data_IF_154800458099
#
_entry.id   IF_154800458099
#
_cell.length_a   1.000
_cell.length_b   1.000
_cell.length_c   1.000
_cell.angle_alpha   90.00
_cell.angle_beta   90.00
_cell.angle_gamma   90.00
#
_symmetry.space_group_name_H-M   'P 1'
#
loop_
_entity.id
_entity.type
_entity.pdbx_description
1 polymer ?
#
# COMPACT_ATOMS: atom_id res chain seq x y z
N UNK A 1 -2.79 -23.23 6.99
CA UNK A 1 -4.17 -21.72 6.31
C UNK A 1 -3.76 -21.30 5.10
N UNK A 2 -4.38 -20.77 4.33
CA UNK A 2 -4.00 -19.93 3.03
C UNK A 2 -3.70 -18.57 3.84
N UNK A 3 -2.98 -17.94 3.37
CA UNK A 3 -2.65 -16.58 3.75
C UNK A 3 -3.89 -15.96 2.88
N UNK A 4 -4.17 -14.79 3.08
CA UNK A 4 -5.48 -13.88 2.80
C UNK A 4 -4.98 -13.26 1.18
N UNK A 5 -3.49 -13.44 1.02
CA UNK A 5 -2.81 -13.42 -0.63
C UNK A 5 -3.48 -14.79 -1.74
N UNK A 6 -2.93 -15.45 -1.36
CA UNK A 6 -3.55 -16.70 -1.84
C UNK A 6 -5.29 -16.99 -1.89
N UNK A 7 -6.03 -16.56 -1.13
CA UNK A 7 -7.23 -16.75 -0.77
C UNK A 7 -8.01 -15.70 -2.11
N UNK A 8 -6.87 -14.57 -2.30
CA UNK A 8 -7.77 -13.40 -2.99
C UNK A 8 -7.43 -13.46 -4.59
N UNK A 9 -6.11 -14.38 -4.81
CA UNK A 9 -5.36 -15.07 -5.90
C UNK A 9 -6.51 -16.15 -6.12
N UNK A 10 -6.81 -17.68 -5.90
CA UNK A 10 -8.08 -18.10 -5.93
C UNK A 10 -9.20 -17.76 -6.03
N UNK A 11 -9.77 -16.79 -5.31
CA UNK A 11 -11.48 -15.85 -5.64
C UNK A 11 -11.46 -15.29 -7.17
N UNK A 12 -10.16 -14.98 -7.78
CA UNK A 12 -9.96 -13.85 -8.45
C UNK A 12 -10.29 -15.15 -10.06
N UNK A 13 -9.16 -16.12 -9.61
CA UNK A 13 -9.47 -17.33 -10.23
C UNK A 13 -10.98 -18.21 -10.76
N UNK A 14 -11.50 -18.41 -9.43
CA UNK A 14 -12.50 -18.92 -9.54
C UNK A 14 -14.02 -18.65 -10.04
N UNK A 15 -14.00 -16.77 -10.20
CA UNK A 15 -14.82 -15.92 -10.47
C UNK A 15 -14.79 -16.07 -12.35
N UNK A 16 -13.24 -16.20 -12.53
CA UNK A 16 -13.09 -16.38 -13.71
C UNK A 16 -13.39 -17.07 -14.52
N UNK A 17 -13.26 -18.17 -14.15
CA UNK A 17 -13.66 -19.97 -14.66
C UNK A 17 -15.04 -19.91 -14.29
N UNK A 18 -15.95 -19.62 -13.35
CA UNK A 18 -17.31 -19.76 -13.20
C UNK A 18 -17.70 -18.84 -14.40
N UNK A 19 -17.44 -17.20 -14.62
CA UNK A 19 -17.50 -16.89 -15.78
C UNK A 19 -17.58 -17.58 -17.35
N UNK A 20 -16.55 -18.31 -17.17
CA UNK A 20 -16.44 -19.37 -18.49
C UNK A 20 -16.95 -20.50 -18.55
N UNK A 21 -17.53 -20.94 -17.06
CA UNK A 21 -19.23 -22.24 -17.50
C UNK A 21 -18.30 -23.16 -17.13
N UNK A 22 -17.13 -23.24 -15.90
CA UNK A 22 -16.62 -23.89 -15.38
C UNK A 22 -17.29 -24.17 -14.33
N UNK A 23 -17.86 -25.27 -13.44
CA UNK A 23 -18.35 -25.65 -11.93
C UNK A 23 -17.04 -25.41 -11.12
N UNK A 24 -16.70 -24.35 -9.98
CA UNK A 24 -15.76 -24.72 -9.35
C UNK A 24 -15.49 -24.84 -7.73
N UNK A 25 -15.38 -25.47 -7.03
CA UNK A 25 -15.19 -26.02 -6.04
C UNK A 25 -13.71 -25.36 -5.27
N UNK A 26 -13.46 -24.68 -4.30
CA UNK A 26 -12.55 -24.12 -3.54
C UNK A 26 -12.38 -25.07 -2.00
N UNK A 27 -11.49 -25.44 -1.98
CA UNK A 27 -11.12 -26.32 -0.72
C UNK A 27 -9.58 -25.69 -0.53
N UNK A 28 -9.79 -26.03 1.33
CA UNK A 28 -8.54 -25.68 1.85
C UNK A 28 -8.12 -26.96 1.81
N UNK A 29 -6.42 -27.43 2.37
CA UNK A 29 -6.23 -28.40 2.56
C UNK A 29 -4.92 -29.36 1.62
N UNK A 30 -3.97 -30.21 2.32
CA UNK A 30 -3.02 -31.11 1.76
C UNK A 30 -3.72 -31.93 0.43
N UNK A 31 -5.26 -32.21 0.63
CA UNK A 31 -5.64 -33.02 -0.23
C UNK A 31 -5.67 -33.22 -1.81
N UNK A 32 -5.27 -33.94 -2.10
CA UNK A 32 -5.51 -33.77 -3.58
C UNK A 32 -6.46 -34.53 -4.12
N UNK A 33 -7.59 -34.36 -4.81
CA UNK A 33 -8.52 -35.42 -4.95
C UNK A 33 -7.94 -36.29 -6.69
N UNK A 34 -8.03 -37.42 -6.39
CA UNK A 34 -7.44 -38.34 -7.51
C UNK A 34 -8.67 -39.05 -7.89
N UNK A 35 -9.37 -37.90 -8.34
CA UNK A 35 -10.90 -37.81 -9.14
C UNK A 35 -9.83 -37.72 -10.47
N UNK A 36 -9.90 -38.72 -11.74
CA UNK A 36 -9.35 -38.78 -13.01
C UNK A 36 -10.25 -37.51 -14.33
N UNK A 37 -11.70 -37.53 -13.34
CA UNK A 37 -12.30 -36.41 -14.34
C UNK A 37 -12.73 -35.11 -14.01
N UNK A 38 -11.98 -34.91 -12.88
CA UNK A 38 -11.92 -33.14 -12.09
C UNK A 38 -10.49 -33.10 -12.62
N UNK A 39 -10.52 -32.04 -12.85
CA UNK A 39 -9.03 -30.82 -12.79
C UNK A 39 -9.04 -29.99 -11.52
N UNK A 40 -7.45 -30.73 -10.95
CA UNK A 40 -7.34 -29.59 -9.94
C UNK A 40 -5.90 -29.15 -9.99
N UNK A 41 -6.59 -27.24 -9.45
CA UNK A 41 -5.19 -26.41 -9.53
C UNK A 41 -5.17 -25.93 -7.79
N UNK A 42 -4.13 -26.65 -7.49
CA UNK A 42 -3.59 -26.50 -6.16
C UNK A 42 -2.34 -24.91 -6.13
N UNK A 43 -2.61 -24.26 -5.20
CA UNK A 43 -2.42 -23.28 -5.04
C UNK A 43 -1.12 -23.01 -3.97
N UNK A 44 -0.01 -22.84 -3.97
CA UNK A 44 1.00 -23.46 -2.60
C UNK A 44 2.22 -22.02 -2.79
N UNK A 45 2.61 -21.79 -1.73
CA UNK A 45 3.81 -20.96 -1.54
C UNK A 45 5.20 -22.43 -1.62
N UNK A 46 6.13 -21.80 -2.01
CA UNK A 46 7.33 -22.79 -2.21
C UNK A 46 8.50 -21.75 -1.69
N UNK A 47 9.65 -22.93 -0.73
CA UNK A 47 10.85 -21.86 -0.47
C UNK A 47 12.03 -22.05 -1.54
N UNK A 48 11.53 -22.31 -2.91
CA UNK A 48 12.54 -22.25 -3.64
C UNK A 48 12.92 -21.43 -3.61
N UNK A 49 14.50 -21.22 -3.52
CA UNK A 49 15.40 -19.78 -3.87
C UNK A 49 15.76 -20.17 -5.46
N UNK A 50 15.24 -20.60 -6.15
CA UNK A 50 15.46 -20.49 -7.44
C UNK A 50 14.81 -18.69 -8.46
N UNK A 51 13.45 -19.39 -7.64
CA UNK A 51 12.41 -18.08 -7.76
C UNK A 51 12.93 -16.50 -7.11
N UNK A 52 12.61 -15.59 -7.79
CA UNK A 52 12.40 -14.59 -7.60
C UNK A 52 11.33 -13.87 -6.28
N UNK A 53 11.64 -13.20 -5.72
CA UNK A 53 10.59 -12.44 -4.61
C UNK A 53 9.33 -12.39 -5.47
N UNK A 54 7.79 -12.70 -5.56
CA UNK A 54 6.71 -12.34 -6.05
C UNK A 54 6.75 -13.15 -7.38
N UNK A 55 7.82 -13.96 -7.63
CA UNK A 55 8.26 -14.84 -8.56
C UNK A 55 6.92 -16.55 -8.53
N UNK A 56 6.93 -16.64 -9.80
CA UNK A 56 5.99 -18.33 -9.48
C UNK A 56 6.26 -19.18 -10.94
N UNK A 57 5.81 -20.31 -10.50
CA UNK A 57 6.23 -21.49 -11.35
C UNK A 57 4.60 -22.15 -11.02
N UNK A 58 3.87 -22.57 -12.95
CA UNK A 58 3.22 -23.18 -13.36
C UNK A 58 4.03 -24.65 -13.52
N UNK A 59 2.71 -25.58 -13.23
CA UNK A 59 3.47 -26.96 -13.83
C UNK A 59 2.26 -27.72 -14.18
N UNK A 60 1.87 -28.23 -14.85
CA UNK A 60 0.62 -29.05 -15.52
C UNK A 60 1.29 -30.80 -15.54
N UNK A 61 0.64 -31.42 -14.38
CA UNK A 61 0.96 -33.02 -14.97
C UNK A 61 -0.86 -33.59 -15.28
N UNK A 62 -0.95 -34.39 -16.19
CA UNK A 62 -2.59 -34.55 -16.60
C UNK A 62 -3.78 -34.00 -15.84
N UNK A 63 -3.97 -33.90 -14.88
CA UNK A 63 -5.28 -32.98 -14.62
C UNK A 63 -4.65 -32.44 -13.26
N UNK A 64 -3.90 -32.36 -12.72
CA UNK A 64 -2.87 -31.70 -12.08
C UNK A 64 -2.18 -30.52 -12.14
N UNK A 65 -2.68 -29.33 -12.32
CA UNK A 65 -1.57 -27.80 -12.32
C UNK A 65 -1.51 -27.74 -10.71
N UNK A 66 -0.17 -27.16 -10.34
CA UNK A 66 0.62 -26.86 -9.51
C UNK A 66 0.57 -25.30 -10.16
N UNK A 67 0.36 -24.28 -8.89
CA UNK A 67 0.94 -23.16 -9.19
C UNK A 67 1.44 -22.82 -7.79
N UNK A 68 3.39 -22.94 -7.86
CA UNK A 68 3.86 -22.26 -6.76
C UNK A 68 4.18 -20.93 -6.90
N UNK A 69 3.91 -20.27 -5.58
CA UNK A 69 4.12 -18.77 -5.58
C UNK A 69 5.98 -18.86 -4.78
N UNK A 70 6.63 -18.25 -5.01
CA UNK A 70 7.81 -17.24 -3.92
C UNK A 70 7.64 -17.41 -2.83
N UNK A 71 6.53 -16.59 -2.97
CA UNK A 71 5.22 -15.88 -1.96
C UNK A 71 4.05 -15.93 -1.96
N UNK A 72 2.80 -15.26 -1.32
CA UNK A 72 1.54 -14.86 -1.68
C UNK A 72 1.36 -14.07 -2.65
N UNK A 73 2.00 -13.36 -2.95
CA UNK A 73 2.04 -12.28 -4.10
C UNK A 73 2.41 -13.28 -5.53
N UNK A 74 3.71 -14.37 -5.18
CA UNK A 74 3.86 -14.86 -6.35
C UNK A 74 2.65 -15.89 -6.44
N UNK A 75 2.04 -16.67 -5.89
CA UNK A 75 0.61 -17.15 -6.23
C UNK A 75 -0.62 -16.51 -6.69
N UNK A 76 -0.71 -15.13 -6.33
CA UNK A 76 -1.99 -14.23 -7.22
C UNK A 76 -1.17 -14.13 -8.25
N UNK A 77 0.39 -13.65 -8.49
CA UNK A 77 0.64 -13.61 -10.42
C UNK A 77 0.33 -14.97 -10.91
N UNK A 78 0.67 -16.23 -10.31
CA UNK A 78 0.19 -17.28 -11.23
C UNK A 78 -1.03 -17.83 -11.22
N UNK A 79 -1.86 -17.66 -10.49
CA UNK A 79 -3.67 -17.21 -10.76
C UNK A 79 -3.84 -16.11 -12.03
N UNK A 80 -3.16 -14.99 -11.89
CA UNK A 80 -3.62 -14.21 -12.94
C UNK A 80 -3.16 -14.50 -14.19
N UNK A 81 -1.72 -14.90 -14.33
CA UNK A 81 -1.39 -15.93 -15.27
C UNK A 81 -2.24 -16.96 -16.18
N UNK A 82 -2.93 -17.49 -15.35
CA UNK A 82 -4.14 -18.59 -15.77
C UNK A 82 -5.03 -18.01 -16.28
N UNK A 83 -5.79 -16.47 -15.71
CA UNK A 83 -6.72 -16.05 -15.73
C UNK A 83 -6.53 -15.38 -17.34
N UNK A 84 -5.46 -14.87 -17.50
CA UNK A 84 -4.90 -14.38 -18.79
C UNK A 84 -4.97 -15.49 -19.99
N UNK A 85 -4.28 -16.61 -19.87
CA UNK A 85 -4.70 -17.28 -20.72
C UNK A 85 -5.71 -17.78 -21.03
N UNK A 86 -6.76 -17.91 -19.98
CA UNK A 86 -7.83 -18.28 -20.25
C UNK A 86 -8.64 -17.00 -21.04
N UNK A 87 -8.89 -15.92 -20.44
CA UNK A 87 -9.19 -14.93 -21.44
C UNK A 87 -9.04 -14.80 -22.98
N UNK A 88 -7.70 -15.29 -23.06
CA UNK A 88 -7.26 -15.01 -24.25
C UNK A 88 -7.11 -16.50 -25.23
N UNK A 89 -7.79 -17.44 -25.14
CA UNK A 89 -8.68 -18.73 -25.27
C UNK A 89 -10.11 -18.64 -25.52
N UNK A 90 -10.50 -17.95 -25.41
CA UNK A 90 -12.41 -17.54 -25.31
C UNK A 90 -12.87 -18.27 -24.11
N UNK A 91 -12.55 -18.34 -23.39
CA UNK A 91 -13.10 -18.89 -21.73
C UNK A 91 -12.53 -20.65 -21.76
N UNK A 92 -11.23 -21.54 -22.55
CA UNK A 92 -10.91 -22.05 -22.70
C UNK A 92 -9.24 -22.60 -21.54
N UNK A 93 -9.48 -23.21 -20.81
CA UNK A 93 -8.56 -23.40 -19.26
C UNK A 93 -7.45 -23.45 -20.44
N UNK A 94 -6.54 -22.83 -20.77
CA UNK A 94 -5.27 -23.02 -21.30
C UNK A 94 -4.10 -23.09 -20.18
N UNK A 95 -3.94 -24.31 -19.62
CA UNK A 95 -2.84 -24.75 -18.76
C UNK A 95 -1.27 -25.08 -19.53
N UNK A 96 -0.34 -24.00 -18.88
CA UNK A 96 0.96 -24.99 -19.36
C UNK A 96 1.13 -25.97 -18.86
N UNK A 97 2.31 -26.83 -19.62
CA UNK A 97 2.81 -27.96 -19.12
C UNK A 97 4.18 -27.12 -18.14
N UNK A 98 4.77 -26.59 -18.43
CA UNK A 98 5.18 -25.66 -17.37
C UNK A 98 5.70 -24.28 -17.97
N UNK A 99 5.80 -23.02 -16.79
CA UNK A 99 5.87 -22.16 -16.88
C UNK A 99 6.50 -21.48 -16.18
N UNK A 100 7.81 -20.75 -15.89
CA UNK A 100 8.49 -20.03 -14.50
C UNK A 100 8.44 -18.33 -15.09
N UNK A 101 7.96 -17.55 -14.17
CA UNK A 101 7.90 -15.91 -14.35
C UNK A 101 8.47 -15.49 -13.07
N UNK A 102 8.78 -14.28 -12.84
CA UNK A 102 8.94 -13.18 -12.02
C UNK A 102 9.32 -11.64 -12.19
N UNK A 103 8.66 -10.61 -11.41
CA UNK A 103 9.62 -9.01 -11.70
C UNK A 103 10.79 -8.90 -11.86
N UNK A 104 11.32 -8.36 -12.66
CA UNK A 104 12.18 -7.83 -13.07
C UNK A 104 12.39 -6.50 -12.22
N UNK A 105 11.73 -5.56 -11.75
CA UNK A 105 11.62 -4.53 -10.83
C UNK A 105 10.68 -5.12 -9.25
N UNK A 106 11.66 -4.40 -8.44
CA UNK A 106 10.84 -4.62 -6.63
C UNK A 106 9.77 -4.02 -6.82
N UNK A 107 9.56 -2.52 -7.61
CA UNK A 107 8.48 -2.08 -7.26
C UNK A 107 7.28 -1.66 -8.78
N UNK A 108 6.61 -1.81 -8.53
CA UNK A 108 5.56 -1.61 -9.80
C UNK A 108 4.82 -0.93 -9.60
N UNK A 109 4.28 0.55 -9.79
CA UNK A 109 2.93 0.84 -9.14
C UNK A 109 2.61 2.38 -9.89
N UNK A 110 1.95 3.14 -9.55
CA UNK A 110 1.34 4.19 -9.59
C UNK A 110 1.19 5.19 -8.08
N UNK A 111 1.14 6.73 -8.83
CA UNK A 111 0.68 7.48 -8.13
C UNK A 111 -0.64 8.00 -7.87
N UNK A 112 -0.72 8.09 -6.90
CA UNK A 112 -2.04 9.01 -6.57
C UNK A 112 -1.91 10.35 -6.20
N UNK A 113 -2.70 11.17 -6.27
CA UNK A 113 -2.61 12.96 -6.07
C UNK A 113 -3.92 12.84 -4.91
N UNK A 114 -3.44 12.66 -3.66
CA UNK A 114 -4.02 13.66 -2.58
C UNK A 114 -4.14 15.03 -2.41
N UNK A 115 -3.67 15.34 -3.60
CA UNK A 115 -2.85 17.22 -3.01
C UNK A 115 -3.81 18.14 -3.84
N UNK A 116 -4.25 19.36 -3.05
CA UNK A 116 -4.96 19.99 -3.23
C UNK A 116 -4.13 21.23 -2.23
N UNK A 117 -3.88 21.96 -3.10
CA UNK A 117 -2.60 23.30 -2.16
C UNK A 117 -3.65 24.43 -2.17
N UNK A 118 -3.11 25.67 -1.57
CA UNK A 118 -3.27 26.69 -1.97
C UNK A 118 -2.41 27.61 -1.23
N UNK A 119 -1.98 28.64 -1.83
CA UNK A 119 -0.92 29.78 -0.88
C UNK A 119 -1.65 31.12 0.42
N UNK A 120 -1.28 30.51 1.66
CA UNK A 120 -2.20 31.63 2.77
C UNK A 120 -1.20 32.69 3.05
N UNK A 121 -1.51 33.96 2.65
CA UNK A 121 -0.94 35.41 2.99
C UNK A 121 -0.51 35.27 4.19
N UNK A 122 0.84 35.19 3.82
CA UNK A 122 2.40 35.06 5.49
C UNK A 122 2.08 33.73 5.88
N UNK A 123 2.00 32.89 5.65
CA UNK A 123 1.84 31.41 5.63
C UNK A 123 2.32 30.47 5.24
N UNK A 124 3.31 31.09 3.73
CA UNK A 124 3.21 30.10 2.69
C UNK A 124 2.33 29.02 1.92
N UNK A 125 2.51 27.91 1.63
CA UNK A 125 1.89 26.78 1.27
C UNK A 125 1.34 25.96 2.19
N UNK A 126 -0.06 25.67 1.74
CA UNK A 126 -1.36 25.22 2.78
C UNK A 126 -1.63 23.88 1.97
N UNK A 127 -1.25 22.34 2.48
CA UNK A 127 -2.17 21.39 1.92
C UNK A 127 -3.41 21.29 2.85
N UNK A 128 -4.15 20.94 1.82
CA UNK A 128 -5.98 20.98 2.42
C UNK A 128 -5.92 19.07 2.72
N UNK A 129 -6.46 19.13 3.87
CA UNK A 129 -6.56 17.96 4.69
C UNK A 129 -7.28 17.01 4.08
N UNK A 130 -7.64 16.14 4.89
CA UNK A 130 -8.27 15.25 3.82
C UNK A 130 -9.79 14.98 4.42
N UNK A 131 -10.76 15.10 3.86
CA UNK A 131 -12.22 15.57 3.99
C UNK A 131 -12.83 15.16 3.24
N UNK A 132 -14.24 14.97 3.40
CA UNK A 132 -15.21 14.79 1.80
C UNK A 132 -15.39 15.59 1.11
N UNK A 133 -15.19 17.13 1.39
CA UNK A 133 -15.00 17.93 0.33
C UNK A 133 -13.83 18.43 -0.37
N UNK A 134 -13.00 18.19 0.23
CA UNK A 134 -11.55 18.07 -1.04
C UNK A 134 -11.23 17.02 -1.67
N UNK A 135 -11.90 15.86 -0.89
CA UNK A 135 -11.05 14.71 -1.56
C UNK A 135 -12.51 13.63 -1.72
N UNK A 136 -13.65 14.08 -2.37
CA UNK A 136 -14.95 13.11 -2.18
C UNK A 136 -14.52 11.72 -2.82
N UNK A 137 -14.08 11.82 -3.69
CA UNK A 137 -13.79 10.18 -4.13
C UNK A 137 -12.71 9.51 -3.13
N UNK A 138 -12.17 10.02 -2.81
CA UNK A 138 -11.16 9.05 -1.40
C UNK A 138 -12.04 8.31 -0.62
N UNK A 139 -13.32 8.57 -0.20
CA UNK A 139 -14.74 7.60 0.81
C UNK A 139 -14.91 7.14 -0.11
N UNK A 140 -14.58 6.38 -1.73
CA UNK A 140 -15.55 5.81 -2.64
C UNK A 140 -14.65 4.33 -2.46
N UNK A 141 -15.24 4.09 -1.55
CA UNK A 141 -14.60 2.27 -0.82
C UNK A 141 -14.61 1.17 -2.63
N UNK A 142 -15.60 1.27 -3.69
CA UNK A 142 -15.88 0.69 -4.49
C UNK A 142 -14.59 0.69 -5.68
N UNK A 143 -14.23 2.40 -5.79
CA UNK A 143 -13.31 2.75 -6.84
C UNK A 143 -12.15 2.45 -6.30
N UNK A 144 -12.02 2.54 -4.89
CA UNK A 144 -10.17 1.61 -4.29
C UNK A 144 -10.37 0.33 -5.24
N UNK A 145 -11.69 -0.40 -4.92
CA UNK A 145 -11.62 -2.01 -5.01
C UNK A 145 -11.28 -2.02 -6.27
N UNK A 146 -11.51 -1.59 -7.18
CA UNK A 146 -11.63 -1.88 -8.87
C UNK A 146 -10.21 -0.90 -9.17
N UNK A 147 -9.60 -0.09 -8.70
CA UNK A 147 -7.99 0.33 -9.22
C UNK A 147 -7.55 -0.20 -8.71
N UNK A 148 -7.40 -1.13 -7.14
CA UNK A 148 -6.54 -2.01 -7.00
C UNK A 148 -6.32 -3.29 -7.61
N UNK A 149 -7.37 -3.66 -8.24
CA UNK A 149 -7.98 -5.10 -8.89
C UNK A 149 -7.30 -4.85 -10.38
N UNK A 150 -7.52 -3.38 -10.83
CA UNK A 150 -6.51 -2.92 -11.90
C UNK A 150 -5.09 -2.82 -12.01
N UNK A 151 -4.40 -2.39 -10.82
CA UNK A 151 -3.15 -2.69 -10.48
C UNK A 151 -2.86 -3.70 -10.62
N UNK A 152 -3.37 -4.44 -9.73
CA UNK A 152 -2.90 -6.29 -9.67
C UNK A 152 -3.43 -7.01 -10.99
N UNK A 153 -4.27 -6.51 -12.01
CA UNK A 153 -4.43 -7.13 -13.04
C UNK A 153 -3.24 -6.95 -14.39
N UNK A 154 -2.69 -5.92 -13.60
CA UNK A 154 -1.36 -5.03 -14.61
C UNK A 154 -0.17 -5.49 -13.67
N UNK A 155 0.06 -6.73 -12.90
CA UNK A 155 0.87 -7.04 -12.47
C UNK A 155 1.97 -6.05 -11.45
N UNK A 156 1.24 -5.09 -10.84
CA UNK A 156 1.64 -3.81 -10.15
C UNK A 156 1.46 -4.27 -8.49
N UNK A 157 2.43 -3.92 -7.90
CA UNK A 157 2.62 -4.53 -6.57
C UNK A 157 2.60 -3.04 -5.23
N UNK A 158 2.42 -1.52 -6.10
CA UNK A 158 2.93 -0.62 -5.13
C UNK A 158 1.80 0.78 -5.69
N UNK A 159 1.26 1.49 -4.38
CA UNK A 159 0.37 2.54 -4.64
C UNK A 159 1.02 3.28 -3.84
N UNK A 160 1.27 4.42 -4.41
CA UNK A 160 1.75 6.40 -3.90
C UNK A 160 0.97 6.84 -3.34
N UNK A 161 0.70 7.26 -2.49
CA UNK A 161 -0.14 8.49 -2.09
C UNK A 161 0.54 9.31 -1.95
N UNK A 162 -0.25 10.01 -2.67
CA UNK A 162 0.95 11.74 -2.67
C UNK A 162 -0.05 13.17 -1.82
N UNK A 163 0.60 13.13 -0.82
CA UNK A 163 -0.23 14.40 -0.54
C UNK A 163 1.20 15.17 0.96
N UNK A 164 1.31 16.39 0.85
CA UNK A 164 2.43 17.12 1.50
C UNK A 164 2.10 17.11 3.02
N UNK A 165 1.33 17.12 3.75
CA UNK A 165 1.02 17.18 4.96
C UNK A 165 0.22 16.06 5.56
N UNK A 166 0.01 14.86 5.52
CA UNK A 166 -1.13 13.30 5.83
C UNK A 166 -1.15 13.87 7.17
N UNK A 167 -0.28 13.56 7.53
CA UNK A 167 -0.44 13.58 9.44
C UNK A 167 -1.71 14.42 10.07
N UNK A 168 -2.05 15.74 9.72
CA UNK A 168 -2.76 16.16 10.36
C UNK A 168 -4.14 15.84 10.29
N UNK A 169 -4.26 15.15 9.05
CA UNK A 169 -5.57 14.23 8.74
C UNK A 169 -5.45 12.84 9.14
N UNK A 170 -4.70 12.35 9.66
CA UNK A 170 -4.92 10.26 9.59
C UNK A 170 -4.03 10.40 10.80
N UNK A 171 -3.60 11.51 11.94
CA UNK A 171 -3.28 11.29 13.49
C UNK A 171 -3.44 12.03 14.24
N UNK A 172 -3.80 11.44 15.61
CA UNK A 172 -3.68 12.83 16.77
C UNK A 172 -2.60 12.19 17.42
N UNK A 173 -1.55 13.59 17.77
CA UNK A 173 -0.37 13.81 19.16
C UNK A 173 -1.09 13.82 20.03
N UNK A 174 -0.17 13.43 21.18
CA UNK A 174 -0.70 13.25 22.91
C UNK A 174 0.13 14.89 22.90
N UNK A 175 1.31 15.40 22.53
CA UNK A 175 1.72 16.39 22.96
C UNK A 175 1.01 17.60 21.82
N UNK A 176 0.55 17.39 20.98
CA UNK A 176 0.49 18.62 20.11
C UNK A 176 -1.48 18.46 19.47
N UNK A 177 -2.41 18.48 20.72
CA UNK A 177 -3.75 17.62 20.46
C UNK A 177 -4.60 18.68 19.21
N UNK A 178 -4.01 20.00 19.30
CA UNK A 178 -4.52 21.12 18.62
C UNK A 178 -4.04 21.35 16.97
N UNK A 179 -2.72 19.95 16.29
CA UNK A 179 -2.15 19.82 15.03
C UNK A 179 -3.41 19.47 14.04
N UNK A 180 -4.30 18.62 14.99
CA UNK A 180 -5.53 17.81 14.01
C UNK A 180 -5.81 18.63 13.51
N UNK A 181 -6.37 19.10 12.00
CA UNK A 181 -6.74 20.04 11.24
C UNK A 181 -8.00 19.43 10.21
N UNK A 182 -8.84 18.45 11.37
CA UNK A 182 -10.10 17.72 10.84
C UNK A 182 -10.92 17.52 11.99
N UNK A 183 -12.56 17.41 12.07
CA UNK A 183 -13.31 17.36 13.16
C UNK A 183 -13.24 15.56 13.56
N UNK A 184 -13.79 15.51 14.79
CA UNK A 184 -13.41 14.04 15.35
C UNK A 184 -14.09 12.76 14.13
N UNK A 185 -15.57 13.43 13.95
CA UNK A 185 -16.64 12.74 12.84
C UNK A 185 -15.16 12.48 11.11
N UNK A 186 -14.67 13.60 10.96
CA UNK A 186 -13.75 13.93 9.26
C UNK A 186 -12.54 12.94 10.02
N UNK A 187 -11.84 12.66 10.97
CA UNK A 187 -11.33 11.72 11.28
C UNK A 187 -11.61 10.59 11.76
N UNK A 188 -12.04 9.82 12.36
CA UNK A 188 -13.04 9.07 12.24
C UNK A 188 -13.43 8.03 11.01
N UNK A 189 -13.27 8.96 9.82
CA UNK A 189 -13.94 8.38 8.50
C UNK A 189 -12.58 8.52 7.65
N UNK A 190 -11.42 9.24 8.10
CA UNK A 190 -9.87 9.10 7.44
C UNK A 190 -9.57 7.81 8.04
N UNK A 191 -9.34 7.46 9.46
CA UNK A 191 -9.27 6.21 9.65
C UNK A 191 -9.68 4.99 8.96
N UNK A 192 -11.08 4.86 8.95
CA UNK A 192 -11.36 3.86 8.44
C UNK A 192 -11.33 3.76 6.97
N UNK A 193 -11.43 4.94 6.86
CA UNK A 193 -10.92 4.65 4.70
C UNK A 193 -9.82 4.14 4.82
N UNK A 194 -8.63 4.90 5.54
CA UNK A 194 -7.08 4.49 5.03
C UNK A 194 -6.54 3.41 5.96
N UNK A 195 -7.06 2.73 6.45
CA UNK A 195 -7.49 1.35 6.85
C UNK A 195 -7.63 0.37 6.08
N UNK A 196 -9.27 0.43 5.59
CA UNK A 196 -9.72 -0.17 4.49
C UNK A 196 -9.20 -0.48 3.03
N UNK A 197 -8.52 1.01 2.98
CA UNK A 197 -7.54 1.29 1.91
C UNK A 197 -6.28 0.00 1.87
N UNK A 198 -5.28 0.35 2.89
CA UNK A 198 -4.41 -0.38 3.75
C UNK A 198 -4.51 -2.25 3.18
N UNK A 199 -5.55 -2.15 4.36
CA UNK A 199 -5.78 -3.86 4.17
C UNK A 199 -6.20 -4.37 2.92
N UNK A 200 -7.36 -3.72 2.39
CA UNK A 200 -7.24 -4.28 0.50
C UNK A 200 -5.96 -4.01 -0.10
N UNK A 201 -5.34 -3.02 0.23
CA UNK A 201 -4.48 -3.42 -0.93
C UNK A 201 -3.17 -4.38 -0.20
N UNK A 202 -2.77 -4.76 0.64
CA UNK A 202 -2.34 -5.93 1.57
C UNK A 202 -3.04 -7.52 0.76
N UNK A 203 -3.95 -7.89 1.05
CA UNK A 203 -4.68 -9.01 0.45
C UNK A 203 -4.12 -9.06 -0.65
N UNK A 204 -3.77 -7.93 -1.79
CA UNK A 204 -3.64 -8.01 -3.65
C UNK A 204 -2.35 -7.56 -3.02
N UNK A 205 -1.56 -8.25 -2.06
CA UNK A 205 0.00 -8.12 -2.35
C UNK A 205 0.45 -6.73 -2.91
N UNK A 206 0.06 -5.29 -2.59
CA UNK A 206 0.06 -4.09 -3.10
C UNK A 206 0.93 -2.82 -1.58
N UNK A 207 2.02 -2.78 -1.93
CA UNK A 207 2.45 -1.93 -0.96
C UNK A 207 1.65 -0.35 -1.28
N UNK A 208 1.27 -0.26 -0.07
CA UNK A 208 0.96 1.46 -0.09
C UNK A 208 2.07 1.94 0.82
N UNK A 209 2.83 3.39 0.02
CA UNK A 209 3.43 4.17 0.25
C UNK A 209 3.16 5.49 0.32
N UNK A 210 3.07 6.31 1.51
CA UNK A 210 2.79 7.71 1.90
C UNK A 210 3.82 8.66 1.41
N UNK A 211 3.80 9.38 0.27
CA UNK A 211 4.67 10.19 0.17
C UNK A 211 4.48 11.74 0.87
N UNK A 212 4.92 12.23 1.91
CA UNK A 212 4.72 13.83 1.97
C UNK A 212 6.15 14.56 1.78
N UNK A 213 6.00 16.05 2.09
CA UNK A 213 6.97 16.76 2.41
C UNK A 213 7.66 17.08 3.83
N UNK A 214 8.53 17.35 4.20
CA UNK A 214 9.00 17.24 5.61
C UNK A 214 8.50 19.07 6.09
N UNK A 215 8.49 19.75 4.78
CA UNK A 215 9.27 21.08 5.10
C UNK A 215 7.14 21.77 5.66
N UNK A 216 6.07 21.16 5.17
CA UNK A 216 5.31 21.58 5.26
C UNK A 216 4.71 21.04 7.16
N UNK A 217 3.98 22.25 7.57
CA UNK A 217 3.37 22.04 9.07
C UNK A 217 1.84 21.66 8.90
N UNK A 218 1.26 21.23 9.86
CA UNK A 218 -0.09 21.48 9.99
C UNK A 218 -0.23 23.44 10.43
N UNK A 219 -1.12 23.35 9.89
CA UNK A 219 -1.62 25.22 9.64
C UNK A 219 -2.25 25.23 11.66
N UNK A 220 -2.92 24.75 11.92
CA UNK A 220 -2.79 24.94 13.31
C UNK A 220 -2.17 24.87 14.47
N UNK A 221 -0.99 23.96 13.88
CA UNK A 221 0.25 23.85 14.61
C UNK A 221 1.04 25.34 14.27
N UNK A 222 1.25 25.75 13.16
CA UNK A 222 2.05 26.86 12.40
C UNK A 222 1.47 28.23 13.03
N UNK A 223 0.28 27.93 13.29
CA UNK A 223 -0.88 29.29 13.37
C UNK A 223 -0.20 29.59 15.27
N UNK A 224 -0.49 28.15 15.90
CA UNK A 224 -0.24 28.17 17.63
C UNK A 224 1.50 28.57 17.67
N UNK A 225 1.73 28.33 17.23
CA UNK A 225 4.09 28.69 17.39
C UNK A 225 3.99 30.08 16.30
N UNK A 226 3.53 30.69 16.10
CA UNK A 226 3.69 31.68 14.78
C UNK A 226 4.71 31.51 13.85
N UNK A 227 4.46 30.27 13.03
CA UNK A 227 5.12 29.83 11.85
C UNK A 227 4.43 29.67 10.62
N UNK A 228 4.97 29.35 9.64
CA UNK A 228 4.63 29.46 8.56
C UNK A 228 4.30 28.06 7.94
N UNK A 229 3.27 27.64 7.10
CA UNK A 229 2.84 26.01 6.97
C UNK A 229 4.45 25.62 6.40
N UNK A 230 4.85 26.44 5.58
CA UNK A 230 6.12 25.74 4.62
C UNK A 230 7.04 27.24 4.92
N UNK A 231 7.99 27.01 4.76
CA UNK A 231 9.32 27.71 4.70
C UNK A 231 10.54 26.90 4.39
N UNK A 232 10.70 27.32 3.17
CA UNK A 232 12.40 26.54 2.77
C UNK A 232 13.76 27.22 3.15
N UNK A 233 13.19 28.52 3.93
CA UNK A 233 14.92 28.87 4.63
C UNK A 233 14.64 28.82 6.06
N UNK A 234 13.39 27.72 6.52
CA UNK A 234 13.61 27.20 8.18
C UNK A 234 14.69 26.83 8.41
N UNK A 235 15.42 26.91 9.94
CA UNK A 235 16.22 26.13 10.47
C UNK A 235 15.36 25.07 10.78
N UNK A 236 16.50 23.83 11.30
CA UNK A 236 15.92 22.70 11.85
C UNK A 236 15.60 23.03 13.63
N UNK A 237 14.72 23.11 13.89
CA UNK A 237 14.56 23.30 15.38
C UNK A 237 14.22 22.19 16.24
N UNK A 238 14.35 22.48 18.04
CA UNK A 238 13.86 21.25 18.73
C UNK A 238 12.54 21.15 18.49
N UNK A 239 11.74 22.03 18.39
CA UNK A 239 10.06 22.29 18.25
C UNK A 239 9.74 21.23 17.27
N UNK A 240 10.29 21.89 15.96
CA UNK A 240 9.72 21.12 14.81
C UNK A 240 10.12 19.56 14.90
N UNK A 241 11.35 19.20 14.93
CA UNK A 241 12.08 17.73 14.73
C UNK A 241 10.84 17.16 15.72
N UNK A 242 10.73 17.57 17.03
CA UNK A 242 10.06 16.86 17.83
C UNK A 242 8.30 16.57 17.24
N UNK A 243 7.77 18.01 16.57
CA UNK A 243 6.86 17.78 15.86
C UNK A 243 6.58 16.48 15.21
N UNK A 244 7.50 16.63 14.02
CA UNK A 244 7.90 15.59 12.93
C UNK A 244 8.31 14.31 12.88
N UNK A 245 8.80 14.42 14.09
CA UNK A 245 9.16 13.02 14.69
C UNK A 245 8.30 12.28 15.12
N UNK A 246 7.43 12.92 16.08
CA UNK A 246 6.28 11.86 16.60
C UNK A 246 5.02 11.72 16.00
N UNK A 247 5.04 12.80 14.68
CA UNK A 247 3.91 12.97 13.50
C UNK A 247 3.86 11.37 12.69
N UNK A 248 5.33 11.12 12.11
CA UNK A 248 5.87 9.74 11.98
C UNK A 248 5.70 8.45 12.63
N UNK A 249 5.99 8.78 13.51
CA UNK A 249 5.83 7.62 14.85
C UNK A 249 4.77 7.10 15.10
N UNK A 250 3.61 8.06 15.39
CA UNK A 250 1.88 7.79 15.70
C UNK A 250 1.34 7.55 14.58
N UNK A 251 1.72 8.36 13.12
CA UNK A 251 1.51 7.17 11.85
C UNK A 251 1.57 5.96 11.51
N UNK A 252 3.33 5.87 11.73
CA UNK A 252 3.59 4.02 11.43
C UNK A 252 3.16 3.41 12.46
N UNK A 253 2.39 2.99 13.96
CA UNK A 253 1.80 2.49 14.61
C UNK A 253 0.73 2.67 14.57
N UNK A 254 0.00 3.65 13.98
CA UNK A 254 -1.54 3.20 13.44
C UNK A 254 -1.31 2.53 12.04
N UNK A 255 -0.78 2.52 11.61
CA UNK A 255 -0.96 2.06 10.06
C UNK A 255 0.18 1.15 9.56
N UNK A 256 0.76 0.45 10.15
CA UNK A 256 2.14 -0.61 9.92
C UNK A 256 2.05 -1.38 9.02
N UNK A 257 1.23 -1.42 8.23
CA UNK A 257 1.41 -1.69 6.40
C UNK A 257 1.69 -1.13 5.49
N UNK A 258 1.97 0.50 5.83
CA UNK A 258 2.22 1.68 4.93
C UNK A 258 3.92 2.13 5.46
N UNK A 259 4.08 1.95 3.97
CA UNK A 259 5.83 2.64 3.92
C UNK A 259 5.52 4.40 3.57
N UNK A 260 7.01 4.73 4.02
CA UNK A 260 7.16 6.23 3.62
C UNK A 260 7.95 6.56 2.98
N UNK A 261 7.87 7.33 1.61
CA UNK A 261 9.01 8.24 1.01
C UNK A 261 8.35 9.80 0.93
N UNK A 262 9.96 10.62 1.80
CA UNK A 262 10.28 11.63 2.07
C UNK A 262 10.48 12.40 0.62
N UNK A 263 9.77 13.53 0.29
CA UNK A 263 10.79 14.34 -0.44
C UNK A 263 11.03 15.84 0.63
N UNK A 264 13.08 15.27 0.64
CA UNK A 264 13.92 16.29 1.06
C UNK A 264 14.15 17.17 0.24
N UNK A 265 14.29 17.00 -1.02
CA UNK A 265 14.95 18.31 -2.08
C UNK A 265 14.87 19.44 -2.39
N UNK A 266 13.30 20.26 -1.83
CA UNK A 266 13.12 21.08 -1.87
C UNK A 266 13.06 22.03 -0.38
N UNK A 267 13.23 21.11 0.39
CA UNK A 267 12.91 21.54 1.49
C UNK A 267 13.82 22.16 2.55
N UNK A 268 14.85 22.09 2.74
CA UNK A 268 16.36 23.04 3.09
C UNK A 268 17.27 23.31 2.11
N UNK A 269 17.88 23.99 3.10
CA UNK A 269 19.39 25.20 2.68
C UNK A 269 20.63 24.50 1.69
N UNK A 270 20.99 23.19 2.74
CA UNK A 270 21.81 22.83 2.28
C UNK A 270 21.42 21.28 2.26
N UNK A 271 22.69 20.42 1.54
CA UNK A 271 22.83 18.77 1.90
C UNK A 271 22.60 18.58 3.36
N UNK A 272 23.55 19.45 4.27
CA UNK A 272 24.15 18.95 5.66
C UNK A 272 22.83 19.10 6.53
N UNK A 273 21.72 19.91 6.26
CA UNK A 273 20.26 20.67 6.94
C UNK A 273 19.96 19.06 6.18
N UNK A 274 19.93 18.27 5.24
CA UNK A 274 18.85 17.29 5.01
C UNK A 274 19.20 15.85 5.44
N UNK A 275 20.37 15.98 5.68
CA UNK A 275 20.90 14.58 5.87
C UNK A 275 20.40 14.85 7.50
N UNK A 276 21.29 15.72 8.35
CA UNK A 276 20.58 15.96 9.61
C UNK A 276 19.46 15.53 10.03
N UNK A 277 18.28 16.68 9.23
CA UNK A 277 16.75 16.07 9.12
C UNK A 277 16.63 14.99 9.06
N UNK A 278 16.92 13.98 7.86
CA UNK A 278 16.82 12.45 8.02
C UNK A 278 17.28 11.65 8.72
N UNK A 279 18.32 11.93 9.24
CA UNK A 279 19.03 10.85 10.12
C UNK A 279 18.38 11.03 11.92
N UNK A 280 18.42 12.40 12.09
CA UNK A 280 17.77 12.93 13.50
C UNK A 280 16.69 13.40 13.32
N UNK A 281 15.58 13.10 12.75
CA UNK A 281 14.49 13.22 12.81
C UNK A 281 13.23 12.46 12.54
N UNK A 282 13.92 12.16 10.99
CA UNK A 282 12.97 11.11 10.06
C UNK A 282 13.43 9.69 10.38
N UNK A 283 14.65 9.23 10.72
CA UNK A 283 14.77 7.94 10.85
C UNK A 283 14.05 7.82 12.41
N UNK A 284 14.48 8.47 13.44
CA UNK A 284 14.16 8.12 14.76
C UNK A 284 12.28 7.87 14.91
N UNK A 285 11.83 8.93 13.74
CA UNK A 285 10.15 8.84 14.09
C UNK A 285 9.79 7.15 13.29
N UNK A 286 10.66 7.07 12.20
CA UNK A 286 10.25 5.39 12.28
C UNK A 286 10.33 4.35 13.32
N UNK A 287 11.57 4.86 14.05
CA UNK A 287 12.10 3.64 14.63
C UNK A 287 11.64 3.49 15.80
N UNK A 288 10.82 4.88 16.18
CA UNK A 288 9.43 4.93 17.44
C UNK A 288 8.48 4.35 17.43
N UNK A 289 8.04 4.53 15.89
CA UNK A 289 7.00 3.89 15.65
C UNK A 289 7.33 2.57 15.41
N UNK A 290 8.19 2.06 14.87
CA UNK A 290 8.30 0.06 14.55
C UNK A 290 8.55 -0.28 15.98
N UNK A 291 9.15 0.67 16.83
CA UNK A 291 9.37 0.14 18.36
C UNK A 291 8.11 -0.01 19.14
N UNK A 292 7.10 0.84 18.94
CA UNK A 292 5.63 0.62 19.63
C UNK A 292 5.05 -0.68 19.32
N UNK A 293 5.14 -0.65 17.55
CA UNK A 293 4.57 -2.04 17.63
C UNK A 293 5.59 -3.64 17.29
N UNK A 294 6.68 -3.36 18.47
CA UNK A 294 7.72 -4.63 18.95
C UNK A 294 8.29 -4.58 17.62
N UNK A 295 8.88 -4.02 16.92
CA UNK A 295 9.23 -4.38 14.88
C UNK A 295 10.42 -3.78 15.18
N UNK A 296 11.66 -4.18 14.09
CA UNK A 296 13.10 -3.62 14.51
C UNK A 296 13.62 -2.66 12.88
#
# INVERSE_FOLDING_TARGET
>A
DASNRILFGAEQLQTTLDKAGYQVVMQQGDTIFSNPDVRTILLTETNDTTLKKEGFQITTVGNLTKVSGRDGSGVIYGCRELIDRGSSSKGKLNLPEKLTDGPEMVLRGACVGLQKMTYLPGHGVYEYPYTPESFPWFYDKEQWIKYLDMLVANRMNSLYLWNGHPFASLVKLKDYPFALEVDEETFKKNEEMFSFLTEEADKRGIFVIQMFYNIILSKLFAEHYGLRTQDRNRPITPLIADYTRKSIAAFIEKYPNVGLLVCLGEAMCTVEDDVEWFTKTIIPGVKDGLQALGRT
#
